data_IF_358316869609
#
_entry.id   IF_358316869609
#
_cell.length_a   1.000
_cell.length_b   1.000
_cell.length_c   1.000
_cell.angle_alpha   90.00
_cell.angle_beta   90.00
_cell.angle_gamma   90.00
#
_symmetry.space_group_name_H-M   'P 1'
#
loop_
_entity.id
_entity.type
_entity.pdbx_description
1 polymer ?
#
# COMPACT_ATOMS: atom_id res chain seq x y z
N UNK A 1 2.62 10.08 10.58
CA UNK A 1 2.23 8.94 10.64
C UNK A 1 2.62 7.98 10.40
N UNK A 2 2.53 6.68 10.69
CA UNK A 2 2.22 5.37 9.72
C UNK A 2 1.02 4.66 10.36
N UNK A 3 0.78 3.49 9.68
CA UNK A 3 0.09 2.61 10.32
C UNK A 3 0.53 0.82 9.74
N UNK A 4 0.78 0.34 10.83
CA UNK A 4 0.97 -0.99 10.36
C UNK A 4 -0.35 -1.60 11.01
N UNK A 5 -0.73 -2.74 9.78
CA UNK A 5 -1.64 -3.62 9.95
C UNK A 5 -1.49 -4.55 9.21
N UNK A 6 -1.43 -6.01 9.93
CA UNK A 6 -1.62 -7.48 9.36
C UNK A 6 -2.54 -8.19 10.15
N UNK A 7 -3.65 -8.46 9.63
CA UNK A 7 -4.82 -9.63 9.95
C UNK A 7 -3.98 -10.38 10.83
N UNK A 8 -2.96 -11.41 10.32
CA UNK A 8 -1.84 -12.75 10.09
C UNK A 8 -0.51 -12.42 11.12
N UNK A 9 0.28 -11.29 11.07
CA UNK A 9 0.83 -10.62 11.35
C UNK A 9 1.41 -9.89 12.83
N UNK A 10 0.54 -9.39 13.09
CA UNK A 10 0.36 -8.40 14.35
C UNK A 10 0.21 -8.64 16.31
N UNK A 11 1.61 -8.64 16.46
CA UNK A 11 1.70 -8.90 17.87
C UNK A 11 0.28 -8.47 18.86
N UNK A 12 -0.20 -8.53 19.48
CA UNK A 12 -0.91 -7.91 20.43
C UNK A 12 -0.03 -8.00 21.45
N UNK A 13 -0.12 -6.66 22.43
CA UNK A 13 0.40 -6.58 23.63
C UNK A 13 0.03 -7.16 24.37
N UNK A 14 0.82 -7.49 25.70
CA UNK A 14 0.57 -7.52 27.08
C UNK A 14 -0.81 -6.33 27.74
N UNK A 15 -2.38 -6.45 27.61
CA UNK A 15 -3.20 -5.52 28.03
C UNK A 15 -3.73 -6.33 29.34
N UNK A 16 -4.28 -5.96 30.09
CA UNK A 16 -4.96 -6.00 30.93
C UNK A 16 -6.77 -6.38 29.92
N UNK A 17 -7.63 -6.65 30.90
CA UNK A 17 -9.14 -6.98 30.31
C UNK A 17 -9.74 -6.39 29.39
N UNK A 18 -9.69 -5.11 30.28
CA UNK A 18 -10.27 -3.60 29.68
C UNK A 18 -9.48 -3.06 28.58
N UNK A 19 -8.20 -3.02 28.60
CA UNK A 19 -7.67 -2.59 27.83
C UNK A 19 -7.73 -3.64 25.82
N UNK A 20 -7.81 -4.56 26.79
CA UNK A 20 -7.82 -5.61 25.51
C UNK A 20 -9.17 -5.82 24.75
N UNK A 21 -10.71 -5.84 25.11
CA UNK A 21 -11.39 -5.74 24.81
C UNK A 21 -11.99 -4.40 24.12
N UNK A 22 -11.04 -3.05 24.19
CA UNK A 22 -10.98 -1.79 23.89
C UNK A 22 -10.31 -2.16 22.79
N UNK A 23 -9.34 -2.42 22.53
CA UNK A 23 -8.40 -2.98 21.43
C UNK A 23 -8.82 -3.52 20.02
N UNK A 24 -9.29 -4.74 20.47
CA UNK A 24 -10.62 -5.69 19.67
C UNK A 24 -11.76 -4.54 18.77
N UNK A 25 -12.10 -3.57 19.76
CA UNK A 25 -13.01 -3.11 19.68
C UNK A 25 -12.79 -2.12 18.50
N UNK A 26 -11.32 -1.31 18.87
CA UNK A 26 -10.99 -0.26 17.88
C UNK A 26 -10.30 -1.07 16.42
N UNK A 27 -9.61 -2.15 16.50
CA UNK A 27 -9.40 -3.06 15.17
C UNK A 27 -10.59 -3.81 14.73
N UNK A 28 -11.27 -3.93 15.11
CA UNK A 28 -12.99 -4.18 14.30
C UNK A 28 -13.46 -2.88 13.45
N UNK A 29 -13.46 -1.84 13.93
CA UNK A 29 -13.90 -0.91 13.68
C UNK A 29 -12.88 -0.03 12.45
N UNK A 30 -11.65 -0.40 12.78
CA UNK A 30 -10.28 -0.42 12.29
C UNK A 30 -10.71 -1.17 10.55
N UNK A 31 -10.89 -2.36 10.52
CA UNK A 31 -11.05 -3.48 9.87
C UNK A 31 -11.91 -2.84 8.62
N UNK A 32 -13.25 -2.75 9.34
CA UNK A 32 -14.57 -2.21 8.84
C UNK A 32 -14.43 -1.29 7.95
N UNK A 33 -13.44 0.12 8.42
CA UNK A 33 -12.97 1.03 7.11
C UNK A 33 -12.66 0.70 6.34
N UNK A 34 -11.77 -0.03 6.40
CA UNK A 34 -10.15 -0.02 5.54
C UNK A 34 -11.00 -1.07 4.41
N UNK A 35 -12.36 -2.19 4.77
CA UNK A 35 -13.09 -2.77 3.57
C UNK A 35 -14.13 -1.81 2.86
N UNK A 36 -14.56 -0.06 3.99
CA UNK A 36 -15.46 0.52 2.94
C UNK A 36 -14.99 0.89 1.42
N UNK A 37 -16.04 0.71 0.52
CA UNK A 37 -15.13 1.18 -0.83
C UNK A 37 -14.95 2.37 -1.16
N UNK A 38 -15.15 3.54 -0.31
CA UNK A 38 -14.48 4.55 -0.13
C UNK A 38 -12.77 4.48 0.20
N UNK A 39 -12.34 3.79 0.32
CA UNK A 39 -10.63 3.60 1.13
C UNK A 39 -10.44 3.10 0.10
N UNK A 40 -11.03 2.02 -1.01
CA UNK A 40 -10.26 0.92 -1.80
C UNK A 40 -10.30 1.39 -2.80
N UNK A 41 -9.27 1.23 -3.13
CA UNK A 41 -9.01 1.35 -5.25
C UNK A 41 -8.92 -0.30 -5.27
N UNK A 42 -9.62 -0.63 -6.65
CA UNK A 42 -9.50 -1.91 -6.98
C UNK A 42 -8.90 -1.66 -8.84
N UNK A 43 -8.11 -2.72 -8.78
CA UNK A 43 -7.96 -2.76 -10.33
C UNK A 43 -7.25 -4.23 -10.93
N UNK A 44 -7.48 -4.57 -11.85
CA UNK A 44 -7.25 -5.63 -12.21
C UNK A 44 -5.59 -5.50 -13.09
N UNK A 45 -4.51 -6.20 -12.46
CA UNK A 45 -2.92 -6.47 -13.18
C UNK A 45 -2.84 -7.05 -14.43
N UNK A 46 -2.65 -6.38 -15.61
CA UNK A 46 -2.61 -7.21 -16.57
C UNK A 46 -0.84 -7.71 -16.57
N UNK A 47 -0.40 -8.48 -17.86
CA UNK A 47 0.56 -8.86 -18.09
C UNK A 47 1.95 -7.53 -18.64
N UNK A 48 2.44 -7.03 -18.40
CA UNK A 48 3.61 -6.16 -18.38
C UNK A 48 3.42 -4.71 -17.32
N UNK A 49 2.28 -4.62 -16.62
CA UNK A 49 2.32 -3.73 -14.95
C UNK A 49 3.02 -3.90 -14.51
N UNK A 50 3.54 -2.68 -14.17
CA UNK A 50 4.08 -2.16 -12.71
C UNK A 50 3.22 -1.13 -12.19
N UNK A 51 3.33 -1.44 -10.54
CA UNK A 51 3.05 -0.99 -9.77
C UNK A 51 3.70 -0.53 -8.36
N UNK A 52 3.73 0.56 -8.15
CA UNK A 52 5.00 1.44 -7.65
C UNK A 52 4.03 1.81 -6.24
N UNK A 53 4.32 1.94 -4.83
CA UNK A 53 3.36 2.64 -3.93
C UNK A 53 4.65 3.08 -2.57
N UNK A 54 4.02 3.87 -2.18
CA UNK A 54 4.36 4.06 -1.05
C UNK A 54 4.00 3.19 0.15
N UNK A 55 4.65 2.41 0.71
CA UNK A 55 4.35 0.87 1.33
C UNK A 55 4.31 1.77 2.92
N UNK A 56 4.61 2.31 3.58
CA UNK A 56 4.31 3.07 4.68
C UNK A 56 3.19 4.12 4.62
N UNK A 57 2.09 4.50 3.77
CA UNK A 57 1.02 5.09 3.83
C UNK A 57 0.08 4.48 2.90
N UNK A 58 0.71 3.30 2.57
CA UNK A 58 -1.06 2.42 2.12
C UNK A 58 -0.97 1.46 2.32
N UNK A 59 -1.86 0.92 2.62
CA UNK A 59 -2.40 -0.73 2.67
C UNK A 59 -2.65 -1.62 1.60
N UNK A 60 -2.16 -2.77 1.39
CA UNK A 60 -2.37 -3.32 0.09
C UNK A 60 -3.13 -5.26 0.62
N UNK A 61 -3.56 -5.65 -0.22
CA UNK A 61 -3.68 -6.90 -0.31
C UNK A 61 -4.43 -6.89 -1.81
N UNK A 62 -4.90 -8.37 -1.97
CA UNK A 62 -5.19 -8.91 -3.11
C UNK A 62 -6.58 -10.05 -2.75
N UNK A 63 -7.43 -9.44 -3.93
CA UNK A 63 -9.00 -10.56 -3.91
C UNK A 63 -7.81 -12.34 -4.00
N UNK A 64 -9.03 -13.15 -3.74
CA UNK A 64 -8.51 -14.26 -4.09
C UNK A 64 -8.37 -14.31 -5.62
N UNK A 65 -7.70 -15.76 -6.23
CA UNK A 65 -7.75 -15.89 -7.78
C UNK A 65 -7.91 -18.07 -7.36
N UNK A 66 -8.23 -18.07 -8.86
CA UNK A 66 -8.71 -19.66 -8.93
C UNK A 66 -7.32 -19.50 -10.17
N UNK A 67 -6.48 -20.74 -9.54
CA UNK A 67 -5.57 -21.09 -10.13
C UNK A 67 -6.21 -22.05 -11.54
N UNK A 68 -7.39 -22.27 -11.52
CA UNK A 68 -7.53 -22.94 -13.04
C UNK A 68 -7.78 -22.33 -13.88
N UNK A 69 -8.01 -20.84 -13.81
CA UNK A 69 -8.22 -19.63 -14.82
C UNK A 69 -7.04 -19.19 -15.16
N UNK A 70 -5.72 -19.79 -14.71
CA UNK A 70 -4.43 -19.58 -15.47
C UNK A 70 -3.29 -19.35 -14.86
N UNK A 71 -2.11 -19.03 -15.31
CA UNK A 71 -0.69 -18.69 -14.67
C UNK A 71 -0.57 -17.59 -14.17
N UNK A 72 -0.59 -17.25 -13.11
CA UNK A 72 -0.07 -16.32 -12.12
C UNK A 72 1.11 -15.65 -12.22
N UNK A 73 2.16 -14.71 -12.63
CA UNK A 73 3.27 -14.45 -12.09
C UNK A 73 3.43 -13.16 -11.54
N UNK A 74 3.74 -12.72 -10.53
CA UNK A 74 4.32 -11.55 -10.09
C UNK A 74 5.04 -11.38 -9.19
N UNK A 75 6.35 -10.64 -9.89
CA UNK A 75 7.59 -9.70 -8.77
C UNK A 75 7.24 -9.15 -8.16
N UNK A 76 7.69 -8.85 -6.96
CA UNK A 76 8.42 -7.46 -6.10
C UNK A 76 9.47 -7.50 -5.41
N UNK A 77 9.73 -6.33 -5.20
CA UNK A 77 11.17 -5.73 -4.75
C UNK A 77 10.61 -4.45 -3.59
N UNK A 78 11.32 -4.50 -2.77
CA UNK A 78 11.42 -3.07 -2.03
C UNK A 78 12.90 -2.39 -2.16
N UNK A 79 12.50 -1.14 -2.62
CA UNK A 79 13.42 0.25 -2.45
C UNK A 79 13.38 1.19 -1.61
N UNK A 80 14.65 1.06 -1.04
CA UNK A 80 14.23 2.31 0.00
C UNK A 80 14.27 4.05 -0.40
N UNK A 81 13.93 4.64 -0.01
CA UNK A 81 13.22 5.92 -0.27
C UNK A 81 14.16 6.62 -0.26
N UNK A 82 15.96 6.85 -0.17
CA UNK A 82 16.83 7.88 0.37
C UNK A 82 17.25 7.62 -1.17
N UNK A 83 16.79 6.81 -2.37
CA UNK A 83 17.84 6.94 -3.25
C UNK A 83 16.93 7.58 -4.35
N UNK A 84 15.06 7.15 -4.05
CA UNK A 84 14.22 8.09 -5.03
C UNK A 84 14.24 9.51 -4.90
N UNK A 85 13.92 9.49 -3.40
CA UNK A 85 14.32 11.01 -3.31
C UNK A 85 15.63 12.05 -2.97
N UNK A 86 16.66 11.25 -3.05
CA UNK A 86 17.92 12.10 -3.12
C UNK A 86 17.94 12.31 -5.01
N UNK A 87 17.56 11.27 -5.89
CA UNK A 87 17.85 11.14 -7.20
C UNK A 87 16.44 12.80 -7.48
N UNK A 88 15.35 12.55 -6.93
CA UNK A 88 13.89 13.79 -7.61
C UNK A 88 14.58 15.14 -7.11
N UNK A 89 15.65 15.07 -5.82
CA UNK A 89 16.17 16.78 -5.59
C UNK A 89 17.18 17.18 -6.04
N UNK A 90 18.37 16.17 -6.95
CA UNK A 90 19.04 16.62 -7.89
C UNK A 90 18.13 17.14 -9.07
N UNK A 91 17.11 15.87 -9.51
CA UNK A 91 16.28 16.63 -11.21
C UNK A 91 16.11 18.01 -10.76
N UNK A 92 15.29 18.07 -9.67
CA UNK A 92 14.60 19.39 -9.10
C UNK A 92 15.40 20.42 -9.29
N UNK A 93 16.54 20.44 -9.12
CA UNK A 93 17.90 21.57 -8.88
C UNK A 93 18.74 21.50 -10.24
N UNK A 94 18.43 21.05 -11.39
CA UNK A 94 19.03 20.72 -12.39
C UNK A 94 18.20 21.95 -13.19
N UNK A 95 19.12 23.45 -13.75
CA UNK A 95 18.81 24.46 -14.13
C UNK A 95 17.78 24.26 -15.80
N UNK A 96 16.87 24.37 -16.25
CA UNK A 96 16.35 23.74 -17.65
C UNK A 96 15.80 22.13 -17.68
N UNK A 97 15.46 21.74 -16.50
CA UNK A 97 14.16 20.84 -16.61
C UNK A 97 12.49 21.36 -17.05
N UNK A 98 12.47 21.55 -18.46
CA UNK A 98 11.21 21.34 -18.61
C UNK A 98 10.46 20.48 -17.91
N UNK A 99 9.12 21.08 -17.19
CA UNK A 99 8.39 20.25 -16.55
C UNK A 99 7.20 19.19 -17.73
N UNK A 100 7.74 18.09 -18.35
CA UNK A 100 7.15 17.46 -19.45
C UNK A 100 5.93 16.97 -18.27
N UNK A 101 4.79 17.73 -18.69
CA UNK A 101 3.50 17.58 -18.13
C UNK A 101 2.88 16.16 -18.42
N UNK A 102 3.18 14.89 -17.28
CA UNK A 102 2.22 13.86 -17.58
C UNK A 102 0.80 14.15 -17.43
N UNK A 103 0.52 14.21 -18.65
CA UNK A 103 -1.18 14.55 -18.86
C UNK A 103 -1.86 13.24 -18.33
N UNK A 104 -2.23 13.43 -17.43
CA UNK A 104 -3.62 12.20 -16.62
C UNK A 104 -4.60 12.12 -17.67
N UNK A 105 -4.61 11.10 -18.38
CA UNK A 105 -6.24 10.83 -18.97
C UNK A 105 -6.65 9.71 -18.05
N UNK A 106 -7.61 10.53 -18.20
CA UNK A 106 -8.77 10.21 -17.44
C UNK A 106 -9.31 8.61 -17.94
#
# INVERSE_FOLDING_TARGET
>A
KAIHFSPRLDFVPLFDREQLEAYYRARRLFDQRLRAPDYQIRFLLESGDLVMFDNCRLLHGRTGFDPAEGLRHLQGCYIDMDGPRSLYRVLRRRPGGESSDVRRSA
#
